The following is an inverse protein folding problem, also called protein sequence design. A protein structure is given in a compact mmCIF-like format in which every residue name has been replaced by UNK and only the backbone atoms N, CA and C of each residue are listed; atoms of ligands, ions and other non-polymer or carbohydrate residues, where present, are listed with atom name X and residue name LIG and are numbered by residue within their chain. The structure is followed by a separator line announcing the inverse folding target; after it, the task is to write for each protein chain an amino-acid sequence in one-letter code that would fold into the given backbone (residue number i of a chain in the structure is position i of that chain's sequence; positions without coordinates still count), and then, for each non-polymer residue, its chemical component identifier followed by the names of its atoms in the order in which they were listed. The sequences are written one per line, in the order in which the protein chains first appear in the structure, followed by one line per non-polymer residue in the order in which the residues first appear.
data_IF_978154611901
#
_entry.id   IF_978154611901
#
_cell.length_a   1.000
_cell.length_b   1.000
_cell.length_c   1.000
_cell.angle_alpha   90.00
_cell.angle_beta   90.00
_cell.angle_gamma   90.00
#
_symmetry.space_group_name_H-M   'P 1'
#
loop_
_entity.id
_entity.type
_entity.pdbx_description
1 polymer ?
#
# COMPACT_ATOMS: atom_id res chain seq x y z
N UNK A 1 -40.28 5.46 10.82
CA UNK A 1 -40.52 4.76 9.71
C UNK A 1 -39.50 5.48 8.57
N UNK A 2 -39.76 6.23 8.04
CA UNK A 2 -39.35 7.57 6.80
C UNK A 2 -37.58 8.25 7.42
N UNK A 3 -36.71 7.25 7.83
CA UNK A 3 -35.26 7.75 7.69
C UNK A 3 -34.70 6.60 7.31
N UNK A 4 -33.77 7.11 6.58
CA UNK A 4 -32.29 6.42 5.81
C UNK A 4 -31.36 6.32 6.96
N UNK A 5 -30.83 5.19 7.73
CA UNK A 5 -29.17 5.50 8.11
C UNK A 5 -28.31 5.33 6.60
N UNK A 6 -27.47 6.33 6.96
CA UNK A 6 -26.33 6.07 6.21
C UNK A 6 -25.15 5.91 7.69
N UNK A 7 -24.42 4.91 6.83
CA UNK A 7 -22.90 4.66 7.56
C UNK A 7 -21.76 4.92 6.51
N UNK A 8 -21.06 6.14 6.77
CA UNK A 8 -19.74 6.19 6.35
C UNK A 8 -18.71 5.95 6.95
N UNK A 9 -18.46 5.19 7.17
CA UNK A 9 -17.03 4.68 7.63
C UNK A 9 -15.41 5.01 7.03
N UNK A 10 -14.86 5.44 6.93
CA UNK A 10 -13.29 5.53 6.07
C UNK A 10 -12.40 4.53 6.53
N UNK A 11 -12.24 4.25 7.89
CA UNK A 11 -11.78 3.58 8.27
C UNK A 11 -11.83 1.86 8.83
N UNK A 12 -12.87 1.27 7.71
CA UNK A 12 -13.95 0.21 8.22
C UNK A 12 -12.52 -1.29 8.40
N UNK A 13 -11.28 -1.44 7.82
CA UNK A 13 -10.64 -1.96 7.91
C UNK A 13 -9.95 -2.10 9.37
N UNK A 14 -9.98 -1.05 10.02
CA UNK A 14 -9.29 -1.12 11.57
C UNK A 14 -10.29 -1.00 12.46
N UNK A 15 -11.51 -1.21 12.31
CA UNK A 15 -13.08 -1.31 13.05
C UNK A 15 -12.85 -3.09 13.20
N UNK A 16 -12.28 -3.95 11.89
CA UNK A 16 -12.01 -4.97 11.75
C UNK A 16 -10.69 -5.37 11.98
N UNK A 17 -10.24 -4.88 13.18
CA UNK A 17 -8.45 -4.98 12.75
C UNK A 17 -7.55 -6.80 12.75
N UNK A 18 -8.55 -7.15 13.28
CA UNK A 18 -8.08 -8.98 13.02
C UNK A 18 -8.21 -9.19 11.82
N UNK A 19 -9.18 -8.86 10.97
CA UNK A 19 -9.54 -9.84 9.92
C UNK A 19 -8.95 -9.13 8.67
N UNK A 20 -8.90 -7.81 8.66
CA UNK A 20 -8.25 -7.02 7.72
C UNK A 20 -6.93 -7.26 8.07
N UNK A 21 -5.98 -7.88 8.89
CA UNK A 21 -4.53 -7.96 9.10
C UNK A 21 -4.59 -9.19 8.92
N UNK A 22 -5.15 -10.31 9.26
CA UNK A 22 -5.31 -11.61 8.46
C UNK A 22 -5.11 -11.95 6.71
N UNK A 23 -6.12 -11.07 6.22
CA UNK A 23 -6.26 -10.64 4.65
C UNK A 23 -5.08 -10.03 3.98
N UNK A 24 -4.93 -8.77 4.61
CA UNK A 24 -3.04 -8.64 4.43
C UNK A 24 -2.48 -9.25 4.04
N UNK A 25 -2.12 -10.01 5.18
CA UNK A 25 -1.31 -11.38 5.68
C UNK A 25 -0.70 -12.46 4.62
N UNK A 26 -1.96 -12.45 4.31
CA UNK A 26 -2.37 -13.79 3.46
C UNK A 26 -1.67 -13.27 1.74
N UNK A 27 -2.32 -11.88 1.77
CA UNK A 27 -1.84 -11.65 0.17
C UNK A 27 -0.38 -11.55 0.21
N UNK A 28 -0.07 -10.68 1.49
CA UNK A 28 1.36 -10.00 1.11
C UNK A 28 2.24 -11.61 1.26
N UNK A 29 1.81 -12.50 1.50
CA UNK A 29 2.73 -14.02 1.87
C UNK A 29 2.53 -14.80 0.18
N UNK A 30 1.29 -14.55 -0.33
CA UNK A 30 1.23 -15.02 -1.76
C UNK A 30 1.72 -14.53 -2.68
N UNK A 31 1.97 -12.97 -2.63
CA UNK A 31 1.77 -12.14 -4.11
C UNK A 31 3.08 -11.27 -3.93
N UNK A 32 3.66 -11.23 -2.31
CA UNK A 32 4.79 -10.45 -2.53
C UNK A 32 6.27 -10.84 -2.03
N UNK A 33 6.05 -11.74 -1.28
CA UNK A 33 7.01 -12.10 -0.66
C UNK A 33 8.00 -13.49 -1.50
N UNK A 34 7.51 -14.12 -2.65
CA UNK A 34 7.89 -14.76 -3.75
C UNK A 34 8.52 -13.35 -4.47
N UNK A 35 8.22 -12.44 -4.68
CA UNK A 35 9.09 -11.54 -5.94
C UNK A 35 10.10 -11.34 -5.24
N UNK A 36 10.51 -11.19 -3.52
CA UNK A 36 11.77 -10.87 -3.75
C UNK A 36 12.77 -12.23 -3.80
N UNK A 37 12.22 -13.23 -4.18
CA UNK A 37 13.54 -14.37 -4.56
C UNK A 37 13.68 -14.60 -5.92
N UNK A 38 12.52 -14.59 -6.79
CA UNK A 38 12.49 -15.26 -8.14
C UNK A 38 13.37 -13.54 -8.87
N UNK A 39 13.56 -12.34 -8.28
CA UNK A 39 14.35 -11.54 -8.87
C UNK A 39 13.34 -10.53 -9.67
N UNK A 40 12.15 -10.53 -8.35
CA UNK A 40 10.99 -9.29 -9.00
C UNK A 40 10.18 -9.31 -10.15
N UNK A 41 10.43 -10.71 -11.22
CA UNK A 41 9.32 -11.13 -12.52
C UNK A 41 8.47 -10.65 -12.63
N UNK A 42 7.68 -10.25 -12.10
CA UNK A 42 6.58 -9.19 -12.41
C UNK A 42 6.75 -7.94 -12.24
N UNK A 43 7.71 -7.12 -12.06
CA UNK A 43 8.25 -6.06 -11.41
C UNK A 43 7.62 -5.40 -10.28
N UNK A 44 7.04 -6.36 -9.47
CA UNK A 44 6.08 -6.06 -7.84
C UNK A 44 6.88 -5.39 -7.18
N UNK A 45 7.85 -5.25 -6.91
CA UNK A 45 8.96 -4.84 -5.88
C UNK A 45 9.46 -3.05 -6.68
N UNK A 46 9.97 -3.54 -7.88
CA UNK A 46 10.43 -2.22 -8.64
C UNK A 46 9.13 -1.19 -8.95
N UNK A 47 7.99 -1.35 -8.63
CA UNK A 47 6.60 -0.32 -8.75
C UNK A 47 6.09 -0.32 -7.51
N UNK A 48 6.56 -0.70 -6.30
CA UNK A 48 5.80 -0.71 -4.92
C UNK A 48 7.63 0.09 -4.20
N UNK A 49 8.59 0.33 -5.09
CA UNK A 49 9.76 1.18 -4.66
C UNK A 49 9.74 2.26 -4.88
N UNK A 50 9.15 3.10 -3.65
CA UNK A 50 9.05 4.85 -3.87
C UNK A 50 10.67 5.69 -3.56
N UNK A 51 11.37 5.27 -3.13
CA UNK A 51 12.85 5.70 -3.36
C UNK A 51 13.64 4.30 -3.05
N UNK A 52 14.89 4.93 -3.77
CA UNK A 52 16.18 4.27 -3.65
C UNK A 52 17.16 5.06 -3.65
N UNK A 53 18.15 4.44 -3.21
CA UNK A 53 19.64 5.36 -3.18
C UNK A 53 19.42 6.39 -2.10
N UNK A 54 18.49 6.91 -1.40
CA UNK A 54 18.26 8.42 -0.86
C UNK A 54 17.58 9.08 -2.24
N UNK A 55 16.95 8.87 -2.99
CA UNK A 55 16.40 9.30 -3.88
C UNK A 55 14.85 9.11 -4.39
N UNK A 56 13.84 9.92 -4.76
CA UNK A 56 12.60 9.51 -5.13
C UNK A 56 13.08 8.48 -6.51
N UNK A 57 12.15 7.44 -6.88
CA UNK A 57 12.34 6.85 -7.99
C UNK A 57 11.67 7.87 -9.05
N UNK A 58 11.31 7.73 -10.50
CA UNK A 58 11.15 8.30 -11.63
C UNK A 58 9.61 8.67 -11.26
N UNK A 59 8.88 7.26 -11.03
CA UNK A 59 7.55 7.80 -10.85
C UNK A 59 7.12 7.98 -9.79
N UNK A 60 7.82 8.77 -9.02
CA UNK A 60 7.34 9.56 -7.72
C UNK A 60 8.15 10.76 -7.66
N UNK A 61 8.65 11.37 -8.46
CA UNK A 61 9.60 12.50 -8.49
C UNK A 61 8.41 13.62 -8.66
N UNK A 62 7.22 13.71 -8.53
CA UNK A 62 6.33 14.85 -8.34
C UNK A 62 6.23 14.74 -7.16
N UNK A 63 6.24 14.21 -6.18
CA UNK A 63 6.77 14.37 -4.49
C UNK A 63 7.85 15.16 -4.18
N UNK A 64 9.16 15.26 -4.97
CA UNK A 64 10.02 16.15 -4.80
C UNK A 64 9.67 17.62 -3.81
N UNK A 65 9.22 18.02 -4.95
CA UNK A 65 8.81 19.15 -4.36
C UNK A 65 8.31 19.55 -2.40
N UNK A 66 7.40 18.25 -1.95
CA UNK A 66 7.14 18.45 -0.86
C UNK A 66 8.32 18.11 0.30
N UNK A 67 9.12 17.71 -0.39
CA UNK A 67 11.04 17.00 0.31
C UNK A 67 11.76 18.23 0.57
N UNK A 68 11.24 18.99 -0.56
CA UNK A 68 12.36 20.50 -0.57
C UNK A 68 11.99 21.59 0.20
N UNK A 69 10.88 21.56 0.89
CA UNK A 69 9.61 22.49 1.49
C UNK A 69 10.03 21.83 2.92
N UNK A 70 10.59 20.45 3.27
CA UNK A 70 10.80 20.30 4.34
C UNK A 70 11.98 20.63 5.63
#
# INVERSE_FOLDING_TARGET
PEAIGVMAVDNLPCELPRDASLSFGSDLIEHVIPALFDGDKEHILFRATECSDGALTADFNYLQAYIDKA
#
